data_IF_965424410819
#
_entry.id   IF_965424410819
#
_cell.length_a   1.000
_cell.length_b   1.000
_cell.length_c   1.000
_cell.angle_alpha   90.00
_cell.angle_beta   90.00
_cell.angle_gamma   90.00
#
_symmetry.space_group_name_H-M   'P 1'
#
loop_
_entity.id
_entity.type
_entity.pdbx_description
1 polymer ?
#
# COMPACT_ATOMS: atom_id res chain seq x y z
N UNK A 1 48.90 15.78 42.72
CA UNK A 1 49.67 14.87 42.40
C UNK A 1 50.95 15.91 41.23
N UNK A 2 50.40 16.39 40.37
CA UNK A 2 51.47 16.79 39.96
C UNK A 2 52.21 18.65 40.25
N UNK A 3 51.07 18.91 41.20
CA UNK A 3 51.70 20.11 42.28
C UNK A 3 52.69 19.86 43.26
N UNK A 4 52.42 18.37 43.98
CA UNK A 4 53.65 18.05 44.36
C UNK A 4 54.78 17.64 43.75
N UNK A 5 55.11 16.94 42.62
CA UNK A 5 55.99 16.55 41.58
C UNK A 5 56.82 18.17 41.37
N UNK A 6 56.53 19.44 41.37
CA UNK A 6 56.72 20.52 40.39
C UNK A 6 57.55 20.93 41.39
N UNK A 7 56.80 21.55 42.36
CA UNK A 7 57.55 21.80 43.78
C UNK A 7 58.74 21.06 44.20
N UNK A 8 58.56 19.85 44.24
CA UNK A 8 60.04 18.60 44.28
C UNK A 8 61.47 19.30 43.63
N UNK A 9 60.35 19.44 42.31
CA UNK A 9 61.35 19.78 41.09
C UNK A 9 61.62 20.82 41.56
N UNK A 10 61.63 22.02 41.87
CA UNK A 10 61.77 23.39 42.17
C UNK A 10 62.59 23.43 43.07
N UNK A 11 62.38 22.81 44.23
CA UNK A 11 63.14 22.64 45.09
C UNK A 11 64.50 22.16 45.17
N UNK A 12 64.43 21.27 44.00
CA UNK A 12 65.55 20.13 43.85
C UNK A 12 66.33 21.06 43.09
N UNK A 13 66.13 21.65 41.99
CA UNK A 13 66.72 22.56 41.13
C UNK A 13 67.53 23.82 41.52
N UNK A 14 66.68 24.63 42.55
CA UNK A 14 67.19 25.22 43.56
C UNK A 14 68.63 25.08 43.95
N UNK A 15 68.66 23.66 44.33
CA UNK A 15 69.85 23.27 45.18
C UNK A 15 70.80 22.82 44.45
N UNK A 16 70.48 22.25 43.11
CA UNK A 16 71.40 21.57 42.62
C UNK A 16 72.44 22.38 41.26
N UNK A 17 71.35 24.07 40.99
CA UNK A 17 72.07 24.98 40.02
C UNK A 17 73.44 25.65 40.70
N UNK A 18 73.88 26.45 41.68
CA UNK A 18 74.79 26.77 42.34
C UNK A 18 76.08 25.50 42.15
N UNK A 19 75.44 24.46 42.66
CA UNK A 19 76.48 23.01 42.64
C UNK A 19 76.95 22.60 41.26
N UNK A 20 76.62 22.73 40.17
CA UNK A 20 76.97 22.74 38.82
C UNK A 20 77.93 23.88 38.19
N UNK A 21 77.75 24.96 38.60
CA UNK A 21 78.83 25.83 38.75
C UNK A 21 79.87 25.61 39.42
N UNK A 22 79.90 25.21 40.99
CA UNK A 22 81.15 25.56 41.80
C UNK A 22 82.09 24.05 41.30
N UNK A 23 81.33 22.80 40.78
CA UNK A 23 82.39 21.75 40.31
C UNK A 23 83.19 22.16 39.09
N UNK A 24 82.72 23.24 38.27
CA UNK A 24 83.93 23.81 37.09
C UNK A 24 84.69 24.81 37.50
N UNK A 25 84.66 25.67 38.85
CA UNK A 25 85.56 26.56 39.44
C UNK A 25 86.51 25.82 40.19
N UNK A 26 86.27 24.80 40.62
CA UNK A 26 87.39 23.94 41.56
C UNK A 26 88.76 23.51 41.45
N UNK A 27 89.47 24.22 40.21
CA UNK A 27 90.74 24.20 39.74
C UNK A 27 92.04 24.98 40.79
N UNK A 28 91.26 25.54 41.37
CA UNK A 28 91.57 26.68 42.58
C UNK A 28 91.98 26.05 43.26
N UNK A 29 92.88 25.41 44.73
CA UNK A 29 92.93 25.34 45.70
C UNK A 29 93.21 26.14 46.99
N UNK A 30 92.88 26.77 47.92
CA UNK A 30 93.19 27.70 48.84
C UNK A 30 94.22 27.06 49.78
N UNK A 31 95.44 26.92 49.34
CA UNK A 31 96.52 25.91 50.20
C UNK A 31 97.85 26.54 49.65
N UNK A 32 98.49 27.58 49.78
CA UNK A 32 99.97 28.14 49.42
C UNK A 32 100.84 27.12 50.07
N UNK A 33 101.10 25.57 49.01
CA UNK A 33 101.95 24.89 49.00
C UNK A 33 102.93 25.42 47.79
N UNK A 34 104.03 24.68 47.85
CA UNK A 34 105.10 24.72 47.07
C UNK A 34 105.41 24.00 46.09
N UNK A 35 104.74 23.79 45.17
CA UNK A 35 105.08 23.05 43.89
C UNK A 35 106.71 22.81 43.61
N UNK A 36 106.82 21.43 43.70
CA UNK A 36 108.30 21.15 44.05
C UNK A 36 108.38 19.92 42.49
N UNK A 37 107.28 19.27 41.99
CA UNK A 37 107.78 19.09 40.80
C UNK A 37 105.92 18.73 40.23
N UNK A 38 105.96 18.95 39.07
CA UNK A 38 104.84 18.93 37.87
C UNK A 38 104.12 18.21 39.18
N UNK A 39 102.77 18.20 39.55
CA UNK A 39 101.04 16.99 40.20
C UNK A 39 102.06 17.45 41.57
N UNK A 40 103.06 17.63 42.07
CA UNK A 40 103.51 17.56 43.94
C UNK A 40 103.89 18.80 44.31
N UNK A 41 103.00 18.83 45.49
CA UNK A 41 102.57 20.25 46.49
C UNK A 41 103.36 19.58 47.78
N UNK A 42 104.36 20.60 48.07
CA UNK A 42 104.95 20.29 49.52
C UNK A 42 104.44 21.15 50.53
N UNK A 43 103.71 20.69 51.60
CA UNK A 43 102.51 21.04 52.46
C UNK A 43 103.57 21.05 53.87
N UNK A 44 103.35 22.34 54.42
CA UNK A 44 104.05 22.01 55.78
C UNK A 44 103.26 20.85 56.48
N UNK A 45 103.79 20.58 58.02
CA UNK A 45 103.01 19.46 58.52
C UNK A 45 102.62 19.85 59.31
N UNK A 46 102.19 21.34 59.95
CA UNK A 46 100.85 21.39 60.74
C UNK A 46 99.64 21.82 59.51
N UNK A 47 99.54 22.02 58.83
CA UNK A 47 98.72 21.96 57.97
C UNK A 47 98.02 20.78 56.93
N UNK A 48 98.60 19.63 57.20
CA UNK A 48 98.38 18.47 56.50
C UNK A 48 97.28 17.61 57.24
N UNK A 49 96.99 18.38 58.23
CA UNK A 49 95.40 17.53 58.56
C UNK A 49 94.54 18.37 57.99
N UNK A 50 94.43 19.52 58.04
CA UNK A 50 93.57 20.79 57.75
C UNK A 50 93.02 20.24 56.39
N UNK A 51 93.84 19.92 55.45
CA UNK A 51 93.90 19.44 54.15
C UNK A 51 93.55 18.17 53.95
N UNK A 52 93.71 17.00 54.56
CA UNK A 52 92.86 15.86 55.08
C UNK A 52 91.64 16.08 54.72
N UNK A 53 91.40 16.76 56.23
CA UNK A 53 89.29 17.32 56.50
C UNK A 53 89.08 17.82 55.02
N UNK A 54 89.57 18.72 54.67
CA UNK A 54 88.81 19.42 53.37
C UNK A 54 88.73 18.75 52.54
N UNK A 55 90.02 17.34 52.14
CA UNK A 55 89.37 16.68 51.08
C UNK A 55 88.74 15.82 51.40
N UNK A 56 88.18 15.21 52.70
CA UNK A 56 87.17 14.11 52.68
C UNK A 56 85.85 15.06 53.04
N UNK A 57 85.66 16.37 53.79
CA UNK A 57 84.49 17.15 53.38
C UNK A 57 84.00 17.44 52.14
N UNK A 58 84.98 17.92 50.97
CA UNK A 58 84.95 17.76 49.49
C UNK A 58 84.66 16.57 48.99
N UNK A 59 85.28 15.60 49.13
CA UNK A 59 84.68 13.77 48.77
C UNK A 59 82.97 13.61 49.37
N UNK A 60 82.78 14.09 50.21
CA UNK A 60 81.68 14.13 50.51
C UNK A 60 80.93 15.20 50.44
N UNK A 61 80.69 15.81 50.41
CA UNK A 61 80.18 17.01 49.28
C UNK A 61 80.26 16.77 47.53
N UNK A 62 81.23 16.32 47.16
CA UNK A 62 80.90 15.38 45.50
C UNK A 62 79.94 14.86 45.99
N UNK A 63 79.63 13.57 46.38
CA UNK A 63 78.40 11.94 46.53
C UNK A 63 77.58 13.04 47.09
N UNK A 64 77.25 13.73 47.89
CA UNK A 64 75.88 14.38 47.90
C UNK A 64 75.17 15.01 47.17
N UNK A 65 76.26 16.07 46.23
CA UNK A 65 76.03 16.75 44.91
C UNK A 65 75.56 15.46 43.59
N UNK A 66 76.21 14.78 43.73
CA UNK A 66 76.04 13.36 42.71
C UNK A 66 74.74 12.78 43.18
N UNK A 67 74.28 12.01 44.31
CA UNK A 67 72.70 11.97 44.90
C UNK A 67 71.71 13.19 44.57
N UNK A 68 71.86 14.38 44.70
CA UNK A 68 70.77 15.72 44.41
C UNK A 68 70.48 15.32 42.97
N UNK A 69 71.66 15.40 42.08
CA UNK A 69 71.76 15.40 40.67
C UNK A 69 70.66 13.87 40.06
N UNK A 70 71.18 12.50 40.49
CA UNK A 70 70.45 11.64 40.49
C UNK A 70 68.86 11.94 41.14
N UNK A 71 68.42 11.91 41.97
CA UNK A 71 67.16 12.63 42.80
C UNK A 71 66.41 13.71 41.68
N UNK A 72 67.33 14.50 40.95
CA UNK A 72 66.64 15.44 39.74
C UNK A 72 66.28 15.06 39.20
N UNK A 73 67.11 14.14 38.19
CA UNK A 73 66.92 13.41 37.23
C UNK A 73 65.72 12.54 37.41
N UNK A 74 65.66 11.88 38.52
CA UNK A 74 64.53 11.02 39.24
C UNK A 74 63.06 11.54 39.02
N UNK A 75 62.81 13.13 39.31
CA UNK A 75 61.65 13.65 39.71
C UNK A 75 61.81 14.12 38.25
N UNK A 76 62.43 14.48 37.53
CA UNK A 76 62.34 15.07 36.11
C UNK A 76 61.50 13.93 35.03
N UNK A 77 61.78 12.51 35.41
CA UNK A 77 61.26 12.01 34.89
C UNK A 77 59.93 11.21 34.97
N UNK A 78 60.05 10.99 36.78
CA UNK A 78 58.10 11.16 36.98
C UNK A 78 57.75 12.26 36.70
N UNK A 79 57.86 13.48 36.44
CA UNK A 79 56.95 14.56 35.76
C UNK A 79 56.75 14.16 34.28
N UNK A 80 57.27 14.07 33.70
CA UNK A 80 57.62 13.94 32.40
C UNK A 80 56.18 12.17 32.04
N UNK A 81 56.29 11.32 32.78
CA UNK A 81 55.37 10.34 32.64
C UNK A 81 54.09 10.31 33.27
N UNK A 82 53.96 11.44 34.36
CA UNK A 82 52.65 12.21 34.86
C UNK A 82 51.92 12.98 33.64
N UNK A 83 52.99 13.74 32.98
CA UNK A 83 52.29 14.52 31.85
C UNK A 83 51.96 13.64 30.71
N UNK A 84 52.49 12.48 30.33
CA UNK A 84 52.27 11.91 29.72
C UNK A 84 50.87 11.25 29.59
N UNK A 85 50.67 10.40 31.70
CA UNK A 85 49.46 9.86 31.67
C UNK A 85 48.27 10.82 31.43
N UNK A 86 48.77 11.73 31.60
CA UNK A 86 47.08 13.22 31.70
C UNK A 86 47.03 13.18 30.44
N UNK A 87 48.00 13.38 29.68
CA UNK A 87 47.18 13.48 28.22
C UNK A 87 46.90 12.35 27.18
N UNK A 88 47.02 11.06 28.19
CA UNK A 88 46.47 9.87 27.84
C UNK A 88 44.93 9.91 29.07
N UNK A 89 44.74 10.25 29.62
CA UNK A 89 43.42 10.45 30.45
C UNK A 89 42.71 11.40 29.73
N UNK A 90 43.12 12.40 29.52
CA UNK A 90 42.15 13.41 28.46
C UNK A 90 41.85 12.44 27.32
N UNK A 91 42.65 12.38 26.19
CA UNK A 91 42.06 11.78 25.27
C UNK A 91 41.53 10.56 25.61
N UNK A 92 41.31 9.73 26.55
CA UNK A 92 40.32 9.04 27.38
C UNK A 92 39.40 9.44 27.69
N UNK A 93 39.05 10.62 27.93
CA UNK A 93 38.28 11.56 28.59
C UNK A 93 37.31 12.16 27.50
N UNK A 94 37.77 12.57 26.36
CA UNK A 94 36.95 13.36 25.08
C UNK A 94 36.29 11.78 24.15
N UNK A 95 37.36 10.98 24.17
CA UNK A 95 36.36 9.37 23.88
C UNK A 95 35.44 9.39 24.49
N UNK A 96 35.21 9.20 25.86
CA UNK A 96 34.49 8.50 26.68
C UNK A 96 32.95 9.87 26.36
N UNK A 97 32.65 10.94 26.33
CA UNK A 97 32.43 12.02 25.99
C UNK A 97 31.52 11.88 24.77
N UNK A 98 32.77 11.71 23.91
CA UNK A 98 32.20 11.20 22.17
C UNK A 98 30.84 9.85 22.09
N UNK A 99 31.99 9.32 23.09
CA UNK A 99 30.79 7.68 22.92
C UNK A 99 29.36 7.92 23.78
N UNK A 100 29.54 8.52 24.71
CA UNK A 100 28.16 9.23 25.44
C UNK A 100 27.22 9.74 24.50
N UNK A 101 27.47 11.14 23.31
CA UNK A 101 27.16 12.01 22.62
C UNK A 101 26.53 11.05 21.59
N UNK A 102 27.13 9.48 21.22
CA UNK A 102 26.58 8.53 19.88
C UNK A 102 25.82 8.11 20.72
N UNK A 103 25.85 7.62 21.92
CA UNK A 103 24.54 6.85 22.44
C UNK A 103 23.48 7.15 22.73
N UNK A 104 23.51 8.52 22.75
CA UNK A 104 22.04 9.62 23.21
C UNK A 104 21.77 9.67 22.01
N UNK A 105 22.25 9.91 20.98
CA UNK A 105 22.04 10.33 18.82
C UNK A 105 21.06 8.70 18.77
N UNK A 106 22.19 7.42 19.32
CA UNK A 106 21.38 6.36 18.85
C UNK A 106 20.22 6.16 19.34
N UNK A 107 19.91 6.33 20.82
CA UNK A 107 18.44 6.01 21.27
C UNK A 107 17.65 7.19 21.26
N UNK A 108 18.08 8.10 21.00
CA UNK A 108 16.91 9.31 19.87
C UNK A 108 16.40 8.58 18.76
N UNK A 109 17.23 8.64 18.20
CA UNK A 109 16.91 8.06 16.79
C UNK A 109 16.53 6.42 17.00
N UNK A 110 16.39 5.38 17.74
CA UNK A 110 15.04 4.31 17.65
C UNK A 110 14.16 4.64 18.48
N UNK A 111 14.05 6.21 19.56
CA UNK A 111 12.78 5.84 19.77
C UNK A 111 11.67 6.84 18.81
N UNK A 112 12.62 7.72 17.49
CA UNK A 112 11.40 7.84 16.58
C UNK A 112 11.18 6.46 15.74
N UNK A 113 11.76 5.96 15.67
CA UNK A 113 12.09 4.78 15.40
C UNK A 113 10.44 4.23 15.25
N UNK A 114 10.69 3.44 16.65
CA UNK A 114 9.86 3.04 17.26
C UNK A 114 8.27 4.07 17.24
N UNK A 115 7.88 5.11 17.58
CA UNK A 115 7.15 5.79 16.81
C UNK A 115 6.54 5.57 16.04
N UNK A 116 7.17 5.79 14.47
CA UNK A 116 6.62 5.82 13.14
C UNK A 116 6.47 4.53 13.34
N UNK A 117 7.07 3.56 13.92
CA UNK A 117 7.01 1.60 13.64
C UNK A 117 5.48 2.05 14.00
N UNK A 118 5.25 1.93 15.48
CA UNK A 118 3.69 2.19 15.92
C UNK A 118 2.71 2.79 14.97
N UNK A 119 3.26 4.17 14.61
CA UNK A 119 2.14 4.24 13.54
C UNK A 119 1.85 3.66 12.54
N UNK A 120 2.85 3.20 11.38
CA UNK A 120 2.83 2.29 10.44
C UNK A 120 1.85 1.55 10.71
N UNK A 121 1.65 0.74 11.95
CA UNK A 121 1.33 -0.42 12.20
C UNK A 121 -0.55 0.05 12.62
N UNK A 122 -0.75 1.13 13.07
CA UNK A 122 -2.18 1.49 13.31
C UNK A 122 -2.56 1.94 11.81
N UNK A 123 -2.00 2.29 10.80
CA UNK A 123 -2.26 2.95 9.56
C UNK A 123 -2.59 1.70 8.85
N UNK A 124 -1.30 0.57 8.85
CA UNK A 124 -2.00 -0.72 8.50
C UNK A 124 -3.16 -1.04 8.85
N UNK A 125 -3.22 -1.07 9.87
CA UNK A 125 -4.44 -2.20 10.89
C UNK A 125 -5.96 -0.80 10.53
N UNK A 126 -5.69 0.24 10.53
CA UNK A 126 -7.07 1.01 9.31
C UNK A 126 -7.18 1.06 7.83
N UNK A 127 -6.13 0.40 7.35
CA UNK A 127 -6.40 0.41 5.53
C UNK A 127 -6.80 -1.29 5.09
N UNK A 128 -6.81 -2.16 6.28
CA UNK A 128 -7.02 -3.28 6.31
C UNK A 128 -8.21 -3.79 6.45
N UNK A 129 -9.14 -2.95 7.87
CA UNK A 129 -10.26 -2.97 8.00
C UNK A 129 -11.08 -2.22 6.77
N UNK A 130 -10.36 -1.09 6.17
CA UNK A 130 -11.32 -0.45 4.67
C UNK A 130 -11.19 -1.81 3.76
N UNK A 131 -10.20 -2.26 3.81
CA UNK A 131 -10.15 -3.34 2.62
C UNK A 131 -11.34 -4.18 2.94
N UNK A 132 -11.04 -4.56 4.04
CA UNK A 132 -12.13 -5.84 4.56
C UNK A 132 -13.81 -5.12 4.39
N UNK A 133 -13.84 -3.85 4.55
CA UNK A 133 -15.80 -3.10 4.37
C UNK A 133 -15.86 -3.17 3.31
N UNK A 134 -14.80 -2.43 2.10
CA UNK A 134 -14.75 -2.59 1.10
C UNK A 134 -15.06 -4.16 0.32
N UNK A 135 -14.23 -4.79 0.67
CA UNK A 135 -14.61 -6.49 0.19
C UNK A 135 -16.08 -6.78 0.62
N UNK A 136 -16.73 -6.59 1.64
CA UNK A 136 -18.15 -6.64 1.76
C UNK A 136 -18.53 -6.23 1.19
N UNK A 137 -18.62 -5.01 1.00
CA UNK A 137 -19.95 -4.30 0.10
C UNK A 137 -19.81 -4.55 -0.90
N UNK A 138 -19.09 -4.93 -1.68
CA UNK A 138 -18.46 -5.48 -3.31
C UNK A 138 -18.75 -6.61 -3.55
N UNK A 139 -19.41 -7.26 -1.96
CA UNK A 139 -19.61 -9.02 -2.53
C UNK A 139 -21.94 -8.82 -1.97
N UNK A 140 -21.62 -7.74 -1.61
CA UNK A 140 -23.05 -7.34 -1.44
C UNK A 140 -23.28 -7.16 -2.78
N UNK A 141 -23.16 -5.73 -3.57
CA UNK A 141 -23.45 -5.47 -4.66
C UNK A 141 -23.56 -6.41 -5.91
N UNK A 142 -22.18 -7.53 -5.59
CA UNK A 142 -22.71 -8.49 -6.82
C UNK A 142 -23.54 -9.41 -6.65
N UNK A 143 -23.98 -9.44 -5.24
CA UNK A 143 -25.12 -10.62 -5.01
C UNK A 143 -26.66 -9.29 -5.49
N UNK A 144 -27.04 -8.27 -4.99
CA UNK A 144 -27.77 -7.79 -5.51
C UNK A 144 -28.11 -7.41 -7.64
N UNK A 145 -26.78 -7.19 -7.88
CA UNK A 145 -26.43 -7.80 -9.43
C UNK A 145 -27.00 -8.79 -9.98
N UNK A 146 -26.64 -10.48 -9.20
CA UNK A 146 -27.46 -11.30 -9.76
C UNK A 146 -28.70 -11.15 -9.66
N UNK A 147 -29.31 -10.80 -8.02
CA UNK A 147 -30.55 -10.72 -8.39
C UNK A 147 -31.90 -10.07 -9.33
N UNK A 148 -30.65 -8.71 -9.45
CA UNK A 148 -31.72 -7.99 -10.71
C UNK A 148 -31.74 -8.83 -12.00
N UNK A 149 -30.38 -9.58 -12.26
CA UNK A 149 -30.28 -10.19 -13.96
C UNK A 149 -31.84 -11.10 -13.49
N UNK A 150 -31.48 -11.90 -12.61
CA UNK A 150 -32.58 -12.87 -12.54
C UNK A 150 -33.46 -12.47 -12.56
N UNK A 151 -34.38 -11.38 -12.16
CA UNK A 151 -35.57 -10.30 -12.49
C UNK A 151 -35.59 -10.26 -13.33
N UNK A 152 -34.55 -9.30 -14.20
CA UNK A 152 -34.82 -9.43 -15.50
C UNK A 152 -35.20 -9.87 -16.92
N UNK A 153 -34.01 -11.07 -16.11
CA UNK A 153 -34.33 -12.50 -17.33
C UNK A 153 -35.97 -13.06 -17.00
N UNK A 154 -36.91 -12.88 -16.09
CA UNK A 154 -38.11 -13.48 -15.92
C UNK A 154 -38.96 -12.42 -16.24
N UNK A 155 -38.82 -11.11 -16.35
CA UNK A 155 -39.49 -10.32 -16.78
C UNK A 155 -39.53 -10.31 -18.02
N UNK A 156 -38.40 -10.53 -18.80
CA UNK A 156 -38.47 -10.67 -20.49
C UNK A 156 -38.98 -11.93 -20.65
N UNK A 157 -39.15 -13.01 -20.12
CA UNK A 157 -39.23 -14.27 -20.53
C UNK A 157 -40.99 -14.65 -20.70
N UNK A 158 -41.78 -13.84 -19.46
CA UNK A 158 -43.30 -13.16 -19.15
C UNK A 158 -43.74 -12.18 -20.19
N UNK A 159 -43.26 -11.04 -21.08
CA UNK A 159 -43.35 -10.38 -21.81
C UNK A 159 -43.47 -10.95 -22.99
N UNK A 160 -42.60 -11.82 -23.24
CA UNK A 160 -42.09 -12.69 -24.43
C UNK A 160 -43.33 -13.51 -24.68
N UNK A 161 -43.75 -14.78 -23.51
CA UNK A 161 -45.06 -15.31 -23.29
C UNK A 161 -46.42 -14.90 -23.99
N UNK A 162 -46.44 -13.11 -23.41
CA UNK A 162 -47.47 -12.45 -23.31
C UNK A 162 -47.89 -11.80 -24.76
N UNK A 163 -46.24 -11.10 -25.17
CA UNK A 163 -46.53 -10.65 -26.68
C UNK A 163 -47.23 -12.33 -27.73
N UNK A 164 -46.20 -13.61 -27.66
CA UNK A 164 -46.72 -14.48 -28.58
C UNK A 164 -48.30 -14.76 -28.41
N UNK A 165 -48.94 -15.23 -27.23
CA UNK A 165 -50.20 -15.18 -27.01
C UNK A 165 -51.04 -14.03 -27.62
N UNK A 166 -50.71 -12.70 -27.55
CA UNK A 166 -51.72 -11.85 -28.06
C UNK A 166 -51.22 -11.74 -29.70
N UNK A 167 -50.42 -12.24 -30.17
CA UNK A 167 -50.48 -12.00 -31.45
C UNK A 167 -51.01 -13.27 -32.23
N UNK A 168 -51.11 -13.88 -31.32
CA UNK A 168 -51.50 -15.69 -31.86
C UNK A 168 -53.13 -15.15 -31.60
N UNK A 169 -53.32 -14.16 -30.64
CA UNK A 169 -55.14 -14.27 -30.68
C UNK A 169 -55.49 -13.04 -31.58
N UNK A 170 -54.61 -12.42 -32.25
CA UNK A 170 -54.85 -11.25 -33.06
C UNK A 170 -54.40 -11.55 -34.39
N UNK A 171 -54.06 -12.58 -34.63
CA UNK A 171 -54.11 -13.63 -36.40
C UNK A 171 -55.63 -14.51 -35.93
N UNK A 172 -55.84 -15.11 -34.73
CA UNK A 172 -57.69 -15.72 -35.50
C UNK A 172 -58.66 -14.72 -35.23
N UNK A 173 -58.24 -13.42 -35.01
CA UNK A 173 -59.05 -12.62 -35.11
C UNK A 173 -59.38 -12.04 -35.98
N UNK A 174 -58.26 -11.88 -37.33
CA UNK A 174 -58.30 -11.69 -38.68
C UNK A 174 -58.23 -12.50 -39.14
N UNK A 175 -58.37 -14.19 -38.83
CA UNK A 175 -58.55 -14.92 -39.52
C UNK A 175 -60.33 -15.14 -39.53
N UNK A 176 -60.87 -14.79 -38.66
CA UNK A 176 -62.41 -14.71 -37.96
C UNK A 176 -63.00 -13.44 -39.12
N UNK A 177 -62.45 -12.40 -39.05
CA UNK A 177 -63.09 -11.09 -39.55
C UNK A 177 -62.59 -11.68 -41.23
N UNK A 178 -61.85 -12.43 -41.34
CA UNK A 178 -61.36 -12.61 -42.95
C UNK A 178 -62.89 -13.51 -43.49
N UNK A 179 -62.99 -14.62 -42.65
CA UNK A 179 -64.02 -15.25 -42.87
C UNK A 179 -65.47 -14.34 -43.35
N UNK A 180 -65.52 -13.45 -41.89
CA UNK A 180 -66.84 -12.86 -42.04
C UNK A 180 -67.18 -12.14 -43.34
N UNK A 181 -65.85 -11.70 -44.24
CA UNK A 181 -65.66 -10.59 -45.44
C UNK A 181 -66.46 -11.46 -46.29
N UNK A 182 -65.49 -12.67 -46.73
CA UNK A 182 -65.90 -13.56 -47.67
C UNK A 182 -67.61 -14.08 -47.18
N UNK A 183 -67.90 -14.17 -46.18
CA UNK A 183 -69.05 -14.31 -46.17
C UNK A 183 -70.46 -13.27 -46.65
N UNK A 184 -69.84 -12.17 -46.22
CA UNK A 184 -70.56 -11.36 -46.97
C UNK A 184 -70.61 -10.80 -48.33
N UNK A 185 -69.31 -11.33 -48.96
CA UNK A 185 -68.76 -11.43 -50.51
C UNK A 185 -69.69 -12.43 -51.16
N UNK A 186 -69.82 -13.78 -50.57
CA UNK A 186 -71.06 -14.29 -51.31
C UNK A 186 -72.16 -13.85 -52.11
N UNK A 187 -72.75 -12.91 -51.34
CA UNK A 187 -73.77 -11.96 -51.30
C UNK A 187 -74.04 -11.48 -52.68
N UNK A 188 -72.66 -11.08 -53.25
CA UNK A 188 -72.94 -10.32 -54.28
C UNK A 188 -72.21 -11.26 -55.47
N UNK A 189 -71.28 -12.23 -55.09
CA UNK A 189 -69.99 -12.76 -56.11
C UNK A 189 -70.37 -14.49 -56.26
N UNK A 190 -71.08 -14.73 -55.25
CA UNK A 190 -71.24 -16.11 -54.96
C UNK A 190 -72.14 -16.87 -56.35
N UNK A 191 -71.56 -18.15 -56.96
CA UNK A 191 -72.04 -18.73 -57.86
C UNK A 191 -72.69 -19.59 -58.20
N UNK A 192 -72.18 -20.89 -57.09
CA UNK A 192 -72.37 -22.23 -56.79
C UNK A 192 -72.93 -22.63 -56.11
N UNK A 193 -73.32 -21.58 -54.50
CA UNK A 193 -73.52 -21.95 -53.84
C UNK A 193 -74.81 -21.21 -53.61
N UNK A 194 -75.37 -20.59 -54.13
CA UNK A 194 -76.99 -20.49 -54.00
C UNK A 194 -77.34 -18.77 -53.00
N UNK A 195 -76.22 -18.41 -52.78
CA UNK A 195 -76.00 -17.48 -51.81
C UNK A 195 -76.30 -16.12 -51.79
N UNK A 196 -75.87 -15.77 -53.23
CA UNK A 196 -75.79 -14.34 -54.19
C UNK A 196 -77.31 -14.16 -54.11
N UNK A 197 -77.38 -13.00 -53.84
CA UNK A 197 -78.58 -12.07 -54.34
C UNK A 197 -79.13 -11.59 -55.23
N UNK A 198 -79.71 -11.74 -56.17
CA UNK A 198 -80.01 -11.14 -57.44
C UNK A 198 -81.23 -9.62 -56.94
N UNK A 199 -80.86 -8.50 -57.91
CA UNK A 199 -81.35 -6.95 -57.53
C UNK A 199 -80.52 -6.36 -57.40
N UNK A 200 -79.59 -6.60 -56.67
CA UNK A 200 -79.02 -5.95 -55.64
C UNK A 200 -78.64 -4.25 -56.08
N UNK A 201 -79.20 -3.05 -55.23
CA UNK A 201 -78.69 -2.30 -56.00
C UNK A 201 -77.08 -1.43 -56.27
N UNK A 202 -77.05 -0.28 -56.67
CA UNK A 202 -75.68 0.00 -57.32
C UNK A 202 -74.78 0.39 -55.49
N UNK A 203 -76.04 1.08 -54.61
CA UNK A 203 -75.45 1.21 -53.38
C UNK A 203 -74.85 -0.19 -52.22
N UNK A 204 -75.95 -1.00 -52.37
CA UNK A 204 -75.88 -2.50 -51.95
C UNK A 204 -74.52 -3.02 -52.07
N UNK A 205 -74.15 -2.98 -53.50
CA UNK A 205 -73.08 -3.88 -54.22
C UNK A 205 -71.87 -3.05 -53.59
N UNK A 206 -71.84 -1.44 -53.65
CA UNK A 206 -70.40 -0.79 -53.09
C UNK A 206 -70.40 -1.10 -52.00
N UNK A 207 -71.36 -1.37 -50.64
CA UNK A 207 -71.58 -1.41 -49.68
C UNK A 207 -70.46 -2.26 -49.37
N UNK A 208 -71.10 -4.28 -50.12
CA UNK A 208 -70.26 -4.84 -49.75
C UNK A 208 -68.63 -5.24 -50.45
N UNK A 209 -68.33 -4.71 -51.34
CA UNK A 209 -66.78 -4.43 -52.04
C UNK A 209 -66.27 -3.57 -50.69
N UNK A 210 -66.50 -2.02 -50.38
CA UNK A 210 -66.41 -1.55 -49.44
C UNK A 210 -65.91 -2.29 -47.90
N UNK A 211 -66.60 -3.27 -47.83
CA UNK A 211 -66.61 -4.38 -46.50
C UNK A 211 -65.13 -4.83 -46.59
N UNK A 212 -65.19 -5.37 -48.51
CA UNK A 212 -64.13 -6.40 -48.19
C UNK A 212 -62.62 -5.32 -48.38
N UNK A 213 -62.89 -4.22 -48.85
CA UNK A 213 -61.71 -3.30 -49.11
C UNK A 213 -60.91 -2.87 -47.81
N UNK A 214 -62.03 -2.68 -47.09
CA UNK A 214 -62.05 -1.79 -45.09
C UNK A 214 -61.08 -3.09 -44.59
N UNK A 215 -61.98 -4.14 -45.06
CA UNK A 215 -61.28 -5.61 -43.81
C UNK A 215 -59.59 -5.57 -43.95
N UNK A 216 -59.16 -5.44 -45.84
CA UNK A 216 -58.15 -6.03 -46.12
C UNK A 216 -57.15 -5.00 -46.13
N UNK A 217 -57.68 -3.82 -46.01
CA UNK A 217 -56.58 -2.39 -45.72
C UNK A 217 -56.09 -2.89 -44.11
N UNK A 218 -56.81 -2.96 -43.22
CA UNK A 218 -56.19 -3.10 -41.86
C UNK A 218 -55.57 -3.87 -41.91
N UNK A 219 -56.13 -5.74 -42.34
CA UNK A 219 -55.67 -6.58 -42.70
C UNK A 219 -53.84 -6.43 -42.66
N UNK A 220 -53.58 -5.73 -43.95
CA UNK A 220 -52.35 -5.02 -44.41
C UNK A 220 -51.68 -4.15 -43.02
N UNK A 221 -52.58 -3.23 -42.79
CA UNK A 221 -51.51 -2.18 -41.96
C UNK A 221 -51.10 -3.43 -40.40
N UNK A 222 -52.12 -4.13 -40.01
CA UNK A 222 -51.61 -4.83 -38.64
C UNK A 222 -50.78 -5.91 -39.43
N UNK A 223 -50.04 -6.31 -40.60
CA UNK A 223 -48.98 -7.20 -40.75
C UNK A 223 -49.28 -8.81 -40.74
N UNK A 224 -50.87 -8.77 -42.05
CA UNK A 224 -51.61 -9.89 -42.32
C UNK A 224 -51.82 -9.63 -43.29
N UNK A 225 -50.94 -9.47 -44.53
CA UNK A 225 -50.94 -9.19 -45.91
C UNK A 225 -51.65 -10.32 -46.33
N UNK A 226 -51.67 -11.90 -46.16
CA UNK A 226 -52.13 -13.14 -46.88
C UNK A 226 -53.54 -13.05 -46.69
N UNK A 227 -54.04 -12.56 -44.95
CA UNK A 227 -55.53 -12.65 -45.17
C UNK A 227 -56.07 -11.33 -45.98
N UNK A 228 -55.52 -10.04 -46.06
CA UNK A 228 -55.92 -8.97 -46.77
C UNK A 228 -56.15 -9.36 -48.43
N UNK A 229 -55.22 -10.22 -49.00
CA UNK A 229 -55.58 -10.62 -50.37
C UNK A 229 -56.44 -11.77 -50.55
N UNK A 230 -56.87 -12.60 -49.36
CA UNK A 230 -57.98 -13.75 -49.64
C UNK A 230 -59.36 -12.90 -49.47
N UNK A 231 -59.37 -11.77 -48.12
CA UNK A 231 -60.72 -10.83 -48.43
C UNK A 231 -60.89 -10.39 -49.85
N UNK A 232 -60.36 -9.93 -50.50
CA UNK A 232 -60.27 -9.53 -51.64
C UNK A 232 -60.13 -10.30 -52.77
N UNK A 233 -60.56 -11.60 -52.76
CA UNK A 233 -60.85 -12.66 -53.44
C UNK A 233 -62.63 -12.95 -53.53
N UNK A 234 -63.04 -12.58 -52.20
CA UNK A 234 -64.70 -11.91 -52.55
C UNK A 234 -65.98 -13.06 -51.92
N UNK A 235 -64.86 -14.41 -52.35
CA UNK A 235 -65.84 -15.37 -51.92
C UNK A 235 -65.29 -16.48 -51.59
N UNK A 236 -66.04 -17.09 -50.07
CA UNK A 236 -65.81 -18.76 -49.60
C UNK A 236 -66.94 -18.46 -48.24
N UNK A 237 -66.91 -19.50 -47.77
CA UNK A 237 -67.44 -19.62 -46.61
C UNK A 237 -66.53 -20.47 -45.69
N UNK A 238 -66.14 -19.99 -44.88
CA UNK A 238 -65.25 -20.71 -43.43
C UNK A 238 -66.45 -22.01 -42.82
N UNK A 239 -65.64 -22.76 -42.09
CA UNK A 239 -66.49 -24.43 -41.91
C UNK A 239 -66.99 -23.77 -40.24
N UNK A 240 -67.02 -22.96 -40.16
CA UNK A 240 -67.60 -22.51 -38.50
C UNK A 240 -68.26 -21.20 -39.35
N UNK A 241 -68.09 -20.67 -40.03
CA UNK A 241 -69.90 -20.48 -40.28
C UNK A 241 -70.67 -21.19 -40.87
N UNK A 242 -70.30 -22.36 -42.11
CA UNK A 242 -71.10 -23.78 -42.48
C UNK A 242 -71.82 -24.03 -41.25
N UNK A 243 -71.14 -24.21 -40.35
CA UNK A 243 -71.70 -25.41 -39.17
C UNK A 243 -72.50 -24.70 -37.98
N UNK A 244 -72.97 -23.17 -38.33
CA UNK A 244 -74.32 -22.32 -37.84
C UNK A 244 -75.10 -22.25 -38.41
N UNK A 245 -75.33 -21.79 -40.17
CA UNK A 245 -75.74 -21.77 -40.91
C UNK A 245 -76.62 -23.47 -40.99
N UNK A 246 -76.50 -24.61 -41.03
CA UNK A 246 -75.95 -26.09 -41.46
C UNK A 246 -77.56 -26.38 -40.06
N UNK A 247 -78.66 -26.70 -40.82
CA UNK A 247 -79.50 -27.12 -39.25
C UNK A 247 -78.40 -27.91 -38.49
N UNK A 248 -78.97 -28.13 -37.07
CA UNK A 248 -78.69 -29.09 -36.18
C UNK A 248 -78.71 -30.62 -36.36
N UNK A 249 -77.75 -31.38 -37.48
CA UNK A 249 -77.49 -32.77 -37.72
C UNK A 249 -78.80 -33.26 -36.32
N UNK A 250 -79.73 -33.58 -36.76
CA UNK A 250 -80.72 -34.47 -35.72
C UNK A 250 -79.94 -35.92 -35.02
N UNK A 251 -79.64 -35.83 -34.02
CA UNK A 251 -79.25 -37.17 -33.61
C UNK A 251 -80.62 -38.23 -33.48
N UNK A 252 -80.21 -38.76 -34.54
CA UNK A 252 -81.19 -40.51 -35.04
C UNK A 252 -80.64 -41.26 -33.76
N UNK A 253 -81.99 -40.88 -33.24
CA UNK A 253 -81.70 -41.95 -31.93
C UNK A 253 -81.86 -43.02 -32.64
N UNK A 254 -81.17 -44.47 -33.10
CA UNK A 254 -81.16 -45.60 -33.20
C UNK A 254 -81.96 -46.31 -32.03
N UNK A 255 -83.29 -46.18 -32.36
CA UNK A 255 -84.73 -46.75 -31.67
C UNK A 255 -84.12 -48.33 -32.21
N UNK A 256 -83.70 -48.92 -30.78
CA UNK A 256 -83.81 -50.26 -30.81
C UNK A 256 -85.02 -51.22 -31.66
N UNK A 257 -85.65 -51.17 -32.40
CA UNK A 257 -86.49 -52.27 -32.86
C UNK A 257 -85.95 -53.57 -32.64
N UNK A 258 -86.59 -54.10 -31.07
CA UNK A 258 -86.41 -55.83 -30.95
C UNK A 258 -87.94 -56.26 -30.90
N UNK A 259 -88.20 -56.60 -32.14
CA UNK A 259 -89.73 -57.06 -31.92
C UNK A 259 -89.56 -58.56 -31.04
N UNK A 260 -90.68 -58.65 -30.30
CA UNK A 260 -91.27 -59.67 -30.03
C UNK A 260 -90.02 -60.92 -29.09
#
# INVERSE_FOLDING_TARGET
MLGSIEQEKETLVAEVEPLRELKTGIEEITGTGKTVLPGVVAIKKKNLETVKEQAKAYTVNRDEIATLRERSAAVSRREQRADQREQQLNKREAGLEDMQNQIIERYNRQLRLNQLLEKAERDGKAKDKQIADLQAENTSLRGQIRSLTAQIDQIKGELWSRINDLTDKLKGAYTSLTNIVKAVGMLKYDKEDGYKVDGLTKKQERLIDGVAEYGAKWAKEDGFPEMAEDMEKHIGISKGIADTIEPPRRQISRGWDMEL
#
